data_IF_004971047528
#
_entry.id   IF_004971047528
#
_cell.length_a   1.000
_cell.length_b   1.000
_cell.length_c   1.000
_cell.angle_alpha   90.00
_cell.angle_beta   90.00
_cell.angle_gamma   90.00
#
_symmetry.space_group_name_H-M   'P 1'
#
loop_
_entity.id
_entity.type
_entity.pdbx_description
1 polymer ?
#
# COMPACT_ATOMS: atom_id res chain seq x y z
N UNK A 1 -28.51 -59.72 20.94
CA UNK A 1 -27.63 -59.50 19.57
C UNK A 1 -28.82 -58.32 19.18
N UNK A 2 -28.74 -57.03 19.58
CA UNK A 2 -29.66 -56.38 18.71
C UNK A 2 -28.57 -55.32 17.76
N UNK A 3 -29.35 -55.34 16.30
CA UNK A 3 -28.16 -54.44 15.60
C UNK A 3 -28.17 -52.91 15.47
N UNK A 4 -26.77 -52.80 15.84
CA UNK A 4 -26.75 -50.96 15.21
C UNK A 4 -27.19 -50.74 13.88
N UNK A 5 -27.79 -49.77 13.64
CA UNK A 5 -28.70 -49.09 13.00
C UNK A 5 -27.48 -47.87 12.45
N UNK A 6 -27.12 -47.74 11.27
CA UNK A 6 -25.44 -46.54 10.79
C UNK A 6 -26.73 -45.47 10.13
N UNK A 7 -26.80 -44.91 10.76
CA UNK A 7 -27.07 -43.28 10.49
C UNK A 7 -26.28 -42.97 9.31
N UNK A 8 -26.59 -42.67 8.14
CA UNK A 8 -25.80 -42.58 7.03
C UNK A 8 -25.30 -41.03 6.87
N UNK A 9 -24.31 -40.20 6.67
CA UNK A 9 -23.65 -39.46 6.72
C UNK A 9 -24.33 -37.84 6.23
N UNK A 10 -25.56 -38.15 5.06
CA UNK A 10 -26.16 -36.91 4.32
C UNK A 10 -26.86 -36.09 4.94
N UNK A 11 -27.32 -36.34 6.67
CA UNK A 11 -28.09 -34.94 7.46
C UNK A 11 -27.62 -34.05 7.81
N UNK A 12 -26.27 -34.32 8.56
CA UNK A 12 -25.06 -33.58 8.92
C UNK A 12 -24.71 -32.42 8.20
N UNK A 13 -24.21 -32.60 6.63
CA UNK A 13 -23.70 -31.44 5.84
C UNK A 13 -24.76 -30.70 5.52
N UNK A 14 -26.14 -31.21 5.20
CA UNK A 14 -27.11 -30.22 4.84
C UNK A 14 -27.70 -29.64 6.19
N UNK A 15 -27.65 -29.54 7.22
CA UNK A 15 -27.75 -28.65 8.62
C UNK A 15 -26.49 -27.50 8.89
N UNK A 16 -25.45 -27.99 8.71
CA UNK A 16 -24.38 -26.86 8.65
C UNK A 16 -24.44 -25.95 7.80
N UNK A 17 -24.54 -26.56 5.97
CA UNK A 17 -24.81 -25.46 5.15
C UNK A 17 -26.12 -24.59 5.28
N UNK A 18 -27.14 -24.99 5.59
CA UNK A 18 -28.14 -24.26 6.18
C UNK A 18 -28.26 -22.96 6.94
N UNK A 19 -27.01 -23.25 7.88
CA UNK A 19 -26.77 -22.35 9.37
C UNK A 19 -26.18 -21.37 8.97
N UNK A 20 -25.00 -21.83 7.86
CA UNK A 20 -23.88 -20.87 7.23
C UNK A 20 -24.87 -20.00 6.27
N UNK A 21 -25.71 -20.16 5.46
CA UNK A 21 -26.43 -19.30 4.51
C UNK A 21 -27.22 -18.39 5.84
N UNK A 22 -27.91 -18.79 6.90
CA UNK A 22 -28.80 -18.00 7.49
C UNK A 22 -27.75 -16.89 8.29
N UNK A 23 -26.54 -17.39 9.13
CA UNK A 23 -25.84 -16.65 9.40
C UNK A 23 -25.13 -15.38 8.56
N UNK A 24 -24.97 -16.00 7.27
CA UNK A 24 -24.44 -15.04 6.02
C UNK A 24 -25.53 -14.09 5.81
N UNK A 25 -27.03 -14.25 5.43
CA UNK A 25 -28.07 -13.64 5.20
C UNK A 25 -28.00 -12.56 6.75
N UNK A 26 -28.29 -12.88 7.87
CA UNK A 26 -27.92 -12.09 8.99
C UNK A 26 -26.87 -10.92 8.95
N UNK A 27 -25.70 -11.50 8.90
CA UNK A 27 -24.69 -10.81 8.63
C UNK A 27 -24.84 -9.57 7.63
N UNK A 28 -25.07 -9.93 6.60
CA UNK A 28 -25.38 -9.14 5.42
C UNK A 28 -26.51 -8.14 5.64
N UNK A 29 -27.65 -8.59 5.98
CA UNK A 29 -28.87 -7.21 6.59
C UNK A 29 -28.41 -6.32 7.91
N UNK A 30 -27.60 -6.98 8.67
CA UNK A 30 -26.72 -6.27 9.80
C UNK A 30 -26.14 -4.96 9.24
N UNK A 31 -25.19 -5.67 8.24
CA UNK A 31 -24.06 -4.78 7.47
C UNK A 31 -25.42 -3.44 7.04
N UNK A 32 -26.06 -3.78 6.17
CA UNK A 32 -26.85 -2.90 5.73
C UNK A 32 -27.35 -2.07 6.35
N UNK A 33 -27.92 -2.36 7.54
CA UNK A 33 -28.81 -1.55 9.11
C UNK A 33 -27.61 -0.65 9.02
N UNK A 34 -25.89 -0.88 9.11
CA UNK A 34 -25.14 -0.27 9.73
C UNK A 34 -24.94 0.92 9.00
N UNK A 35 -25.67 0.62 7.36
CA UNK A 35 -24.84 1.70 6.48
C UNK A 35 -25.62 2.94 6.32
N UNK A 36 -24.92 4.03 5.95
CA UNK A 36 -26.12 5.51 5.52
C UNK A 36 -26.79 5.20 4.44
N UNK A 37 -27.99 6.24 4.38
CA UNK A 37 -28.57 5.95 2.82
C UNK A 37 -27.74 6.34 1.68
N UNK A 38 -26.80 7.08 1.81
CA UNK A 38 -25.96 7.92 1.10
C UNK A 38 -24.64 6.35 0.49
N UNK A 39 -24.09 5.61 1.56
CA UNK A 39 -23.29 4.52 1.26
C UNK A 39 -23.68 3.58 0.37
N UNK A 40 -25.03 3.17 0.37
CA UNK A 40 -25.78 2.05 -0.54
C UNK A 40 -25.72 2.74 -2.13
N UNK A 41 -25.92 3.56 -2.40
CA UNK A 41 -26.15 4.17 -3.75
C UNK A 41 -24.58 4.09 -4.07
N UNK A 42 -23.53 4.48 -3.14
CA UNK A 42 -22.27 4.66 -3.20
C UNK A 42 -21.93 3.38 -3.80
N UNK A 43 -22.05 2.47 -3.11
CA UNK A 43 -21.35 0.95 -3.03
C UNK A 43 -21.94 0.13 -4.50
N UNK A 44 -23.24 0.48 -4.94
CA UNK A 44 -23.43 0.00 -6.21
C UNK A 44 -22.92 0.65 -7.06
N UNK A 45 -22.89 1.65 -7.34
CA UNK A 45 -22.11 2.53 -8.35
C UNK A 45 -21.02 1.95 -8.14
N UNK A 46 -20.10 1.94 -7.27
CA UNK A 46 -18.96 1.18 -7.25
C UNK A 46 -18.62 -0.04 -8.09
N UNK A 47 -19.36 -0.95 -7.85
CA UNK A 47 -19.69 -2.08 -7.77
C UNK A 47 -19.87 -2.49 -9.79
N UNK A 48 -21.04 -1.11 -9.72
CA UNK A 48 -21.10 -1.15 -11.48
C UNK A 48 -20.13 -0.70 -12.39
N UNK A 49 -19.55 0.21 -11.62
CA UNK A 49 -18.04 0.94 -12.05
C UNK A 49 -17.07 -0.12 -12.10
N UNK A 50 -16.72 -1.33 -11.30
CA UNK A 50 -15.27 -1.95 -11.63
C UNK A 50 -16.26 -3.28 -12.29
N UNK A 51 -17.33 -3.55 -12.68
CA UNK A 51 -17.57 -4.23 -13.90
C UNK A 51 -17.31 -3.47 -15.46
N UNK A 52 -17.68 -2.36 -15.21
CA UNK A 52 -18.12 -1.66 -16.61
C UNK A 52 -16.12 -1.33 -16.82
N UNK A 53 -15.46 -1.23 -15.64
CA UNK A 53 -14.23 -1.20 -16.20
C UNK A 53 -13.45 -2.50 -16.29
N UNK A 54 -13.71 -3.61 -16.10
CA UNK A 54 -13.12 -5.00 -16.43
C UNK A 54 -13.48 -5.14 -17.80
N UNK A 55 -14.97 -4.81 -18.44
CA UNK A 55 -14.96 -4.63 -19.90
C UNK A 55 -14.40 -3.90 -20.47
N UNK A 56 -14.33 -2.50 -20.13
CA UNK A 56 -13.38 -1.61 -21.01
C UNK A 56 -11.78 -2.11 -20.88
N UNK A 57 -11.48 -3.02 -20.26
CA UNK A 57 -10.21 -3.29 -20.07
C UNK A 57 -9.24 -4.31 -20.75
N UNK A 58 -10.83 -4.71 -21.53
CA UNK A 58 -10.58 -5.86 -21.98
C UNK A 58 -10.77 -5.71 -23.31
N UNK A 59 -11.51 -4.50 -24.06
CA UNK A 59 -10.86 -3.99 -25.01
C UNK A 59 -9.42 -3.33 -25.71
N UNK A 60 -8.73 -3.18 -24.09
CA UNK A 60 -7.68 -2.09 -24.44
C UNK A 60 -7.04 -1.63 -23.15
N UNK A 61 -5.85 -1.81 -22.65
CA UNK A 61 -5.33 -1.05 -21.45
C UNK A 61 -5.82 0.75 -21.70
N UNK A 62 -6.22 1.19 -20.73
CA UNK A 62 -6.41 2.69 -20.93
C UNK A 62 -5.22 3.40 -20.99
N UNK A 63 -5.32 4.64 -22.10
CA UNK A 63 -4.35 5.37 -22.67
C UNK A 63 -3.51 6.65 -21.50
N UNK A 64 -2.68 6.24 -21.05
CA UNK A 64 -1.60 7.46 -19.97
C UNK A 64 -1.66 8.64 -20.79
N UNK A 65 -1.98 9.47 -20.55
CA UNK A 65 -1.58 10.93 -20.85
C UNK A 65 0.49 11.31 -20.75
N UNK A 66 1.00 11.36 -21.85
CA UNK A 66 2.45 11.52 -21.56
C UNK A 66 2.50 12.71 -20.74
N UNK A 67 3.90 12.28 -19.98
CA UNK A 67 4.28 12.90 -18.50
C UNK A 67 5.37 14.52 -19.45
N UNK A 68 4.97 15.62 -18.50
CA UNK A 68 5.48 17.05 -18.74
C UNK A 68 7.06 17.02 -18.15
N UNK A 69 7.72 16.31 -18.35
CA UNK A 69 9.10 16.57 -17.73
C UNK A 69 10.11 17.49 -17.40
N UNK A 70 9.30 18.91 -18.20
CA UNK A 70 10.25 19.65 -18.37
C UNK A 70 9.51 20.56 -16.48
N UNK A 71 8.32 20.16 -15.99
CA UNK A 71 7.82 20.54 -14.78
C UNK A 71 8.65 19.81 -13.55
N UNK A 72 9.50 20.30 -12.56
CA UNK A 72 10.63 19.91 -12.06
C UNK A 72 9.85 19.72 -10.67
N UNK A 73 9.95 18.52 -9.91
CA UNK A 73 9.93 17.78 -8.75
C UNK A 73 11.06 18.33 -7.91
N UNK A 74 10.82 18.95 -6.38
CA UNK A 74 11.17 19.38 -5.27
C UNK A 74 11.28 17.61 -4.70
N UNK A 75 13.08 17.45 -4.31
CA UNK A 75 13.43 16.38 -3.85
C UNK A 75 12.67 17.02 -1.70
N UNK A 76 12.09 16.04 -1.14
CA UNK A 76 12.10 16.36 0.27
C UNK A 76 12.46 14.93 0.72
N UNK A 77 13.45 13.59 0.13
CA UNK A 77 14.10 12.52 1.05
C UNK A 77 15.11 13.11 0.55
N UNK A 78 16.08 13.68 1.52
CA UNK A 78 17.49 13.58 1.47
C UNK A 78 18.66 12.36 1.78
N UNK A 79 19.73 12.03 1.44
CA UNK A 79 21.09 11.44 1.81
C UNK A 79 21.48 12.28 3.25
N UNK A 80 21.81 11.61 4.69
CA UNK A 80 22.52 12.31 5.52
C UNK A 80 23.69 11.64 5.63
N UNK A 81 24.55 12.69 5.58
CA UNK A 81 26.26 12.29 5.65
C UNK A 81 26.99 11.46 6.80
N UNK A 82 25.86 11.66 7.90
CA UNK A 82 26.17 10.71 9.04
C UNK A 82 25.74 9.16 9.74
N UNK A 83 25.10 8.58 8.67
CA UNK A 83 24.92 6.95 8.74
C UNK A 83 25.86 6.14 8.97
N UNK A 84 26.01 4.99 9.77
CA UNK A 84 27.03 3.94 9.31
C UNK A 84 26.20 3.18 8.00
N UNK A 85 27.14 3.04 7.28
CA UNK A 85 26.40 2.50 6.13
C UNK A 85 26.38 0.69 6.26
N UNK A 86 27.45 0.35 6.85
CA UNK A 86 27.36 -1.69 6.55
C UNK A 86 25.88 -1.90 7.10
N UNK A 87 25.05 -1.85 7.85
CA UNK A 87 23.57 -2.23 8.03
C UNK A 87 22.48 -2.26 6.90
N UNK A 88 22.60 -1.18 6.26
CA UNK A 88 21.64 -0.54 4.64
C UNK A 88 22.20 -1.74 3.92
N UNK A 89 24.01 -1.34 3.73
CA UNK A 89 24.29 -2.70 2.81
C UNK A 89 24.50 -3.79 2.77
N UNK A 90 24.40 -4.37 3.79
CA UNK A 90 24.12 -5.71 4.42
C UNK A 90 22.36 -6.35 4.30
N UNK A 91 21.62 -5.33 4.43
CA UNK A 91 20.01 -4.96 4.08
C UNK A 91 19.58 -5.63 2.53
N UNK A 92 20.73 -4.56 1.90
CA UNK A 92 20.28 -4.71 0.56
C UNK A 92 20.79 -5.53 -0.14
N UNK A 93 22.10 -6.09 0.46
CA UNK A 93 22.68 -7.74 -0.41
C UNK A 93 22.02 -8.41 0.07
N UNK A 94 21.21 -8.90 0.77
CA UNK A 94 20.04 -9.56 1.21
C UNK A 94 18.94 -9.52 0.39
N UNK A 95 18.50 -8.20 -0.06
CA UNK A 95 17.52 -7.99 -0.91
C UNK A 95 17.92 -8.69 -2.32
N UNK A 96 18.99 -7.98 -2.89
CA UNK A 96 19.27 -8.57 -3.99
C UNK A 96 20.03 -10.28 -4.45
N UNK A 97 19.87 -10.98 -3.28
CA UNK A 97 20.35 -12.30 -2.80
C UNK A 97 19.07 -13.19 -3.23
N UNK A 98 17.99 -12.24 -3.32
CA UNK A 98 16.53 -12.61 -3.43
C UNK A 98 15.55 -12.82 -1.70
N UNK A 99 16.35 -12.61 -0.89
CA UNK A 99 16.14 -12.82 0.74
C UNK A 99 15.30 -11.79 1.10
N UNK A 100 14.47 -11.66 1.72
CA UNK A 100 13.22 -10.51 1.93
C UNK A 100 12.54 -10.92 3.57
N UNK A 101 12.17 -10.30 4.17
CA UNK A 101 11.09 -10.37 5.04
C UNK A 101 10.03 -9.80 5.12
N UNK A 102 9.07 -11.19 5.44
CA UNK A 102 7.35 -10.63 5.15
C UNK A 102 6.89 -11.05 6.01
N UNK A 103 6.63 -9.88 7.06
CA UNK A 103 6.19 -10.09 8.67
C UNK A 103 6.62 -10.91 9.25
N UNK A 104 6.41 -11.94 9.96
CA UNK A 104 7.06 -12.99 10.68
C UNK A 104 7.85 -14.27 9.81
N UNK A 105 7.85 -14.21 8.31
CA UNK A 105 8.39 -14.68 7.78
C UNK A 105 9.77 -13.88 7.64
N UNK A 106 10.82 -14.12 8.45
CA UNK A 106 12.26 -13.76 8.40
C UNK A 106 13.22 -14.04 7.47
N UNK A 107 14.07 -13.39 6.40
CA UNK A 107 15.25 -14.22 5.29
C UNK A 107 15.04 -15.40 4.98
N UNK A 108 13.21 -14.93 3.84
CA UNK A 108 12.98 -16.05 3.50
C UNK A 108 13.31 -15.76 2.06
N UNK A 109 13.48 -16.98 1.33
CA UNK A 109 14.10 -16.32 -0.43
C UNK A 109 12.61 -16.67 -1.24
N UNK A 110 12.70 -15.36 -1.66
CA UNK A 110 11.24 -15.18 -2.75
C UNK A 110 11.71 -15.28 -4.18
N UNK A 111 12.90 -15.19 -4.53
CA UNK A 111 14.15 -15.10 -6.08
C UNK A 111 14.08 -13.64 -6.27
N UNK A 112 15.06 -13.53 -6.71
CA UNK A 112 15.53 -11.90 -7.44
C UNK A 112 15.16 -12.25 -8.67
N UNK A 113 14.41 -11.61 -9.14
CA UNK A 113 13.24 -11.21 -9.14
C UNK A 113 12.24 -12.33 -7.81
N UNK A 114 11.36 -11.90 -7.10
CA UNK A 114 10.33 -12.20 -6.48
C UNK A 114 9.31 -12.52 -7.42
N UNK A 115 8.56 -13.62 -7.13
CA UNK A 115 7.24 -14.15 -7.78
C UNK A 115 6.15 -13.60 -7.32
N UNK A 116 5.51 -12.26 -7.82
CA UNK A 116 4.56 -10.98 -7.89
C UNK A 116 3.63 -12.02 -7.04
N UNK A 117 3.18 -12.45 -7.86
CA UNK A 117 1.87 -13.50 -7.19
C UNK A 117 1.43 -13.82 -6.69
N UNK A 118 2.70 -14.84 -5.89
CA UNK A 118 2.33 -15.91 -5.20
C UNK A 118 2.96 -15.51 -4.03
N UNK A 119 1.61 -16.63 -3.11
CA UNK A 119 1.80 -15.88 -1.61
C UNK A 119 2.51 -16.96 -1.01
N UNK A 120 3.88 -16.09 -0.29
CA UNK A 120 5.63 -16.22 0.34
C UNK A 120 4.90 -17.04 1.69
N UNK A 121 3.71 -17.73 2.28
CA UNK A 121 3.28 -18.38 3.22
C UNK A 121 2.41 -19.38 2.96
N UNK A 122 2.06 -19.71 1.45
CA UNK A 122 1.17 -21.04 1.17
C UNK A 122 1.98 -21.64 -0.35
N UNK A 123 2.29 -20.43 -0.73
CA UNK A 123 3.10 -20.99 -2.01
C UNK A 123 1.62 -21.01 -3.11
N UNK A 124 0.62 -20.34 -2.72
CA UNK A 124 -0.73 -20.15 -3.21
C UNK A 124 0.02 -19.28 -4.53
N UNK A 125 -0.15 -19.00 -5.96
CA UNK A 125 -0.01 -18.43 -6.93
C UNK A 125 -1.73 -17.57 -6.77
N UNK A 126 -1.64 -16.53 -6.78
CA UNK A 126 -2.99 -15.72 -7.36
C UNK A 126 -3.39 -15.42 -8.60
N UNK A 127 -4.66 -15.74 -9.22
CA UNK A 127 -4.84 -15.47 -10.53
C UNK A 127 -4.99 -13.65 -11.01
N UNK A 128 -4.82 -13.65 -12.02
CA UNK A 128 -4.37 -12.75 -13.02
C UNK A 128 -5.87 -12.45 -13.27
N UNK A 129 -6.78 -12.43 -12.93
CA UNK A 129 -8.43 -11.63 -13.22
C UNK A 129 -8.32 -9.85 -12.51
N UNK A 130 -9.38 -9.63 -12.98
CA UNK A 130 -9.64 -8.05 -12.72
C UNK A 130 -9.68 -7.90 -11.36
N UNK A 131 -8.64 -7.10 -10.68
CA UNK A 131 -8.26 -6.66 -9.18
C UNK A 131 -9.77 -6.54 -8.18
N UNK A 132 -10.34 -5.37 -8.78
CA UNK A 132 -11.43 -5.08 -8.03
C UNK A 132 -12.68 -6.47 -8.17
N UNK A 133 -12.47 -7.63 -8.80
CA UNK A 133 -13.44 -8.51 -8.61
C UNK A 133 -13.09 -9.63 -8.02
N UNK A 134 -11.98 -9.51 -8.32
CA UNK A 134 -10.76 -10.82 -7.40
C UNK A 134 -11.89 -10.82 -6.14
N UNK A 135 -11.90 -12.18 -5.47
CA UNK A 135 -12.56 -12.61 -4.01
C UNK A 135 -10.77 -12.68 -3.26
N UNK A 136 -10.37 -11.99 -2.79
CA UNK A 136 -9.55 -11.40 -2.38
C UNK A 136 -9.93 -12.27 -0.60
N UNK A 137 -10.20 -12.74 -0.56
CA UNK A 137 -10.50 -12.82 0.97
C UNK A 137 -10.25 -14.61 0.75
N UNK A 138 -10.66 -15.39 0.01
CA UNK A 138 -10.85 -16.69 -0.36
C UNK A 138 -9.24 -17.06 -0.50
N UNK A 139 -8.75 -17.81 0.86
CA UNK A 139 -7.65 -18.22 1.08
C UNK A 139 -7.36 -19.17 0.22
N UNK A 140 -8.33 -20.11 -0.70
CA UNK A 140 -7.60 -21.16 -1.89
C UNK A 140 -7.38 -20.55 -3.04
N UNK A 141 -8.05 -19.15 -3.33
CA UNK A 141 -7.37 -18.77 -4.25
C UNK A 141 -6.33 -17.88 -4.28
N UNK A 142 -5.78 -17.13 -3.22
CA UNK A 142 -5.11 -16.07 -3.13
C UNK A 142 -3.68 -16.49 -2.00
N UNK A 143 -4.35 -17.35 -1.84
CA UNK A 143 -3.41 -17.47 -0.27
C UNK A 143 -3.87 -16.28 1.14
N UNK A 144 -2.73 -16.40 1.88
CA UNK A 144 -2.88 -15.08 2.73
C UNK A 144 -2.45 -13.93 2.20
N UNK A 145 -3.79 -13.07 1.68
CA UNK A 145 -3.77 -12.03 0.55
C UNK A 145 -2.49 -10.92 1.68
N UNK A 146 -1.95 -10.43 2.86
CA UNK A 146 -1.65 -9.80 3.86
C UNK A 146 -0.28 -10.01 3.09
N UNK A 147 0.31 -11.62 3.72
CA UNK A 147 1.37 -11.78 3.01
C UNK A 147 2.24 -11.38 1.25
N UNK A 148 0.82 -11.51 0.27
CA UNK A 148 1.17 -11.39 -0.71
C UNK A 148 1.06 -10.00 -1.06
N UNK A 149 0.30 -9.55 -0.73
CA UNK A 149 0.40 -7.80 -0.68
C UNK A 149 1.70 -6.93 0.22
N UNK A 150 2.47 -7.31 1.01
CA UNK A 150 3.13 -6.78 2.09
C UNK A 150 4.76 -7.34 1.43
N UNK A 151 5.06 -8.16 0.37
CA UNK A 151 5.84 -8.60 -0.17
C UNK A 151 5.87 -7.40 -1.58
N UNK A 152 4.21 -6.76 -2.12
CA UNK A 152 4.39 -6.05 -3.36
C UNK A 152 4.18 -4.56 -2.57
N UNK A 153 4.48 -4.59 -1.51
CA UNK A 153 4.43 -2.86 -1.48
C UNK A 153 5.54 -2.25 -1.61
N UNK A 154 6.91 -3.42 -1.88
CA UNK A 154 7.86 -2.72 -2.30
C UNK A 154 8.87 -1.98 -1.52
N UNK A 155 8.64 -1.65 -0.43
CA UNK A 155 9.26 -1.75 0.92
C UNK A 155 11.14 -1.97 0.44
N UNK A 156 11.46 -2.92 -0.08
CA UNK A 156 12.97 -3.83 -0.40
C UNK A 156 13.89 -2.57 -1.54
N UNK A 157 12.87 -1.95 -1.95
CA UNK A 157 13.09 -1.09 -3.06
C UNK A 157 13.80 0.42 -2.91
N UNK A 158 13.13 0.63 -1.39
CA UNK A 158 13.31 1.17 -1.00
C UNK A 158 14.87 1.44 -0.28
N UNK A 159 15.23 0.21 0.53
CA UNK A 159 16.48 -0.63 0.92
C UNK A 159 17.55 -0.37 -0.15
N UNK A 160 16.91 -1.14 -0.82
CA UNK A 160 18.17 -0.88 -2.45
C UNK A 160 18.27 0.52 -2.84
N UNK A 161 17.65 1.49 -2.92
CA UNK A 161 17.73 2.74 -3.30
C UNK A 161 18.49 3.51 -2.04
N UNK A 162 18.71 3.43 -1.27
CA UNK A 162 19.25 3.91 0.46
C UNK A 162 21.14 2.83 0.08
N UNK A 163 21.06 2.05 0.11
CA UNK A 163 22.02 1.57 -0.33
C UNK A 163 22.85 1.97 -1.29
N UNK A 164 22.28 2.28 -2.91
CA UNK A 164 23.47 2.93 -3.71
C UNK A 164 23.15 4.22 -3.45
N UNK A 165 22.14 5.29 -2.76
CA UNK A 165 22.55 6.72 -2.40
C UNK A 165 23.50 6.31 -1.30
N UNK A 166 24.49 5.88 -0.44
CA UNK A 166 25.50 5.58 0.32
C UNK A 166 26.80 4.88 -0.31
N UNK A 167 26.53 3.92 -1.22
CA UNK A 167 27.92 3.35 -1.69
C UNK A 167 28.28 4.15 -3.40
N UNK A 168 27.09 4.38 -3.86
CA UNK A 168 26.97 4.55 -5.21
C UNK A 168 27.29 3.38 -5.88
N UNK A 169 26.94 2.49 -5.87
CA UNK A 169 27.65 0.50 -6.44
C UNK A 169 26.45 0.11 -7.29
N UNK A 170 26.40 0.47 -8.79
CA UNK A 170 25.02 0.29 -9.32
C UNK A 170 24.94 -1.55 -9.64
N UNK A 171 25.43 -2.31 -8.80
CA UNK A 171 24.67 -3.24 -8.51
C UNK A 171 23.12 -3.27 -8.28
N UNK A 172 23.31 -2.04 -7.16
CA UNK A 172 21.58 -2.14 -6.55
C UNK A 172 20.39 -1.66 -7.75
N UNK A 173 21.03 -0.70 -8.67
CA UNK A 173 20.25 -0.21 -9.83
C UNK A 173 19.85 -1.32 -10.36
N UNK A 174 21.00 -2.42 -10.75
CA UNK A 174 20.87 -3.34 -11.61
C UNK A 174 19.10 -4.42 -11.21
N UNK A 175 19.06 -4.39 -9.58
CA UNK A 175 18.78 -5.27 -9.26
C UNK A 175 16.93 -4.30 -8.96
N UNK A 176 17.25 -3.12 -8.80
CA UNK A 176 16.11 -2.45 -8.61
C UNK A 176 15.68 -2.63 -10.34
N UNK A 177 16.07 -2.27 -11.01
CA UNK A 177 15.69 -2.54 -12.44
C UNK A 177 15.24 -3.72 -12.94
N UNK A 178 15.47 -4.80 -12.83
CA UNK A 178 15.14 -6.16 -13.01
C UNK A 178 13.37 -6.50 -12.34
N UNK A 179 13.83 -6.01 -10.55
CA UNK A 179 12.51 -5.92 -10.01
C UNK A 179 11.41 -5.15 -10.49
N UNK A 180 11.85 -3.58 -10.68
CA UNK A 180 10.77 -3.25 -11.41
C UNK A 180 10.07 -3.78 -12.57
N UNK A 181 10.86 -4.25 -13.42
CA UNK A 181 10.45 -4.48 -15.26
C UNK A 181 9.95 -6.17 -14.81
N UNK A 182 10.10 -6.66 -13.99
CA UNK A 182 9.49 -8.09 -13.51
C UNK A 182 7.95 -7.78 -13.14
N UNK A 183 7.83 -6.79 -12.27
CA UNK A 183 7.00 -6.38 -11.57
C UNK A 183 5.81 -5.58 -12.47
N UNK A 184 6.20 -4.85 -13.33
CA UNK A 184 5.24 -4.38 -14.72
C UNK A 184 4.63 -5.57 -15.35
N UNK A 185 5.69 -6.50 -15.87
CA UNK A 185 5.47 -7.51 -16.53
C UNK A 185 3.72 -8.49 -15.92
N UNK A 186 4.57 -8.71 -14.67
CA UNK A 186 3.96 -9.85 -13.95
C UNK A 186 2.02 -9.14 -13.28
N UNK A 187 2.02 -7.85 -13.14
CA UNK A 187 1.37 -7.42 -12.27
C UNK A 187 0.51 -5.86 -13.24
N UNK A 188 0.27 -6.49 -14.24
CA UNK A 188 -0.27 -5.13 -15.53
C UNK A 188 -1.31 -4.53 -14.64
N UNK A 189 -1.53 -2.98 -15.34
CA UNK A 189 -2.69 -2.58 -14.49
C UNK A 189 -4.16 -3.12 -14.29
N UNK A 190 -4.62 -2.74 -12.96
CA UNK A 190 -5.90 -3.05 -12.60
C UNK A 190 -5.94 -4.87 -12.41
N UNK A 191 -4.82 -5.91 -12.72
CA UNK A 191 -4.75 -7.10 -12.85
C UNK A 191 -4.13 -7.48 -11.66
N UNK A 192 -4.69 -8.74 -11.31
CA UNK A 192 -4.48 -9.69 -9.87
C UNK A 192 -4.65 -8.97 -8.78
N UNK A 193 -4.18 -9.85 -7.31
CA UNK A 193 -4.07 -9.46 -6.54
C UNK A 193 -4.18 -7.88 -5.94
N UNK A 194 -2.80 -7.75 -6.49
CA UNK A 194 -2.02 -6.36 -6.38
C UNK A 194 -2.84 -5.06 -6.76
N UNK A 195 -3.48 -5.08 -7.36
CA UNK A 195 -4.95 -4.02 -7.79
C UNK A 195 -6.24 -4.41 -6.89
N UNK A 196 -6.37 -4.84 -5.87
CA UNK A 196 -7.82 -5.66 -5.42
C UNK A 196 -8.02 -4.39 -3.89
N UNK A 197 -6.99 -3.79 -3.57
CA UNK A 197 -7.02 -3.03 -2.52
C UNK A 197 -6.23 -1.55 -2.77
N UNK A 198 -7.13 -0.31 -2.58
CA UNK A 198 -6.32 1.22 -3.24
C UNK A 198 -5.69 1.28 -1.70
N UNK A 199 -5.10 1.11 -0.87
CA UNK A 199 -4.32 1.04 0.18
C UNK A 199 -3.32 -0.13 -0.15
N UNK A 200 -3.54 -0.63 -0.55
CA UNK A 200 -1.68 -1.29 -1.22
C UNK A 200 -1.14 -0.91 -2.35
N UNK A 201 -2.13 -0.06 -3.19
CA UNK A 201 -1.21 0.49 -4.11
C UNK A 201 -0.77 1.73 -3.80
N UNK A 202 -1.34 2.68 -3.19
CA UNK A 202 -1.28 4.11 -2.18
C UNK A 202 0.47 3.70 -1.39
N UNK A 203 0.26 2.52 -0.59
CA UNK A 203 1.83 2.36 0.14
C UNK A 203 2.58 1.64 -1.17
N UNK A 204 2.46 1.19 -1.64
CA UNK A 204 3.89 1.36 -3.03
C UNK A 204 4.28 2.45 -3.72
N UNK A 205 3.15 3.34 -3.83
CA UNK A 205 3.36 4.65 -4.52
C UNK A 205 4.29 5.63 -3.69
N UNK A 206 4.19 5.47 -2.13
CA UNK A 206 5.26 6.05 -1.03
C UNK A 206 6.63 5.45 -1.25
N UNK A 207 6.34 4.31 -1.36
CA UNK A 207 7.71 3.29 -1.74
C UNK A 207 8.35 3.92 -2.81
N UNK A 208 7.63 4.09 -3.74
CA UNK A 208 8.52 4.26 -5.46
C UNK A 208 8.58 5.89 -5.36
N UNK A 209 8.01 6.49 -4.33
CA UNK A 209 8.00 8.15 -4.09
C UNK A 209 9.59 8.28 -3.79
N UNK A 210 10.06 7.64 -2.65
CA UNK A 210 11.04 7.58 -1.97
C UNK A 210 12.16 6.96 -2.80
N UNK A 211 12.35 6.07 -3.07
CA UNK A 211 12.91 4.89 -3.83
C UNK A 211 13.24 5.93 -5.50
N UNK A 212 12.67 6.60 -5.89
CA UNK A 212 12.51 7.73 -7.12
C UNK A 212 13.53 8.57 -6.35
N UNK A 213 12.92 9.30 -5.52
CA UNK A 213 13.73 10.77 -4.79
C UNK A 213 15.55 9.90 -4.03
N UNK A 214 15.47 9.06 -3.85
CA UNK A 214 16.86 8.70 -3.33
C UNK A 214 17.65 8.65 -4.64
N UNK A 215 17.03 7.70 -5.53
CA UNK A 215 17.94 7.58 -7.09
C UNK A 215 18.00 8.80 -8.17
N UNK A 216 17.68 10.29 -7.77
CA UNK A 216 18.13 11.19 -8.17
C UNK A 216 16.85 11.57 -8.60
N UNK A 217 15.71 11.10 -9.24
CA UNK A 217 14.85 11.51 -10.02
C UNK A 217 14.70 11.15 -11.29
N UNK A 218 13.99 12.20 -12.08
CA UNK A 218 14.13 11.85 -13.76
C UNK A 218 15.80 12.09 -14.03
N UNK A 219 16.80 12.47 -13.96
CA UNK A 219 18.02 12.54 -14.10
C UNK A 219 19.00 11.20 -13.59
N UNK A 220 18.04 10.20 -12.57
CA UNK A 220 18.51 9.31 -12.35
C UNK A 220 19.76 7.95 -13.24
N UNK A 221 20.56 7.87 -12.85
CA UNK A 221 21.85 6.76 -13.80
C UNK A 221 20.93 5.25 -14.30
N UNK A 222 19.57 5.23 -13.37
CA UNK A 222 18.89 3.90 -13.31
C UNK A 222 18.38 4.26 -14.88
N UNK A 223 17.75 5.64 -15.75
CA UNK A 223 17.46 5.57 -16.86
C UNK A 223 18.22 6.07 -17.79
N UNK A 224 19.79 6.05 -17.92
CA UNK A 224 20.54 5.80 -18.84
C UNK A 224 20.26 5.03 -19.95
N UNK A 225 20.64 5.10 -21.13
CA UNK A 225 20.47 4.33 -22.02
C UNK A 225 19.05 3.91 -22.42
N UNK A 226 19.11 3.00 -23.28
CA UNK A 226 18.09 2.75 -24.37
C UNK A 226 17.20 2.12 -23.52
N UNK A 227 17.37 1.27 -22.50
CA UNK A 227 16.61 0.14 -21.49
C UNK A 227 16.47 0.80 -20.29
N UNK A 228 17.12 1.89 -19.42
CA UNK A 228 16.41 2.85 -18.21
C UNK A 228 15.13 3.61 -19.18
N UNK A 229 15.59 4.20 -20.32
CA UNK A 229 14.48 5.11 -20.69
C UNK A 229 13.19 4.33 -20.91
N UNK A 230 12.76 3.09 -21.60
CA UNK A 230 11.92 2.05 -21.16
C UNK A 230 11.38 2.16 -19.95
N UNK A 231 12.27 1.67 -19.09
CA UNK A 231 12.08 1.46 -17.64
C UNK A 231 11.84 2.60 -16.81
N UNK A 232 12.07 3.95 -17.05
CA UNK A 232 11.33 5.44 -16.67
C UNK A 232 10.37 5.26 -17.44
N UNK A 233 10.02 5.49 -18.54
CA UNK A 233 8.49 5.20 -19.71
C UNK A 233 7.56 4.35 -18.62
N UNK A 234 8.20 3.34 -18.70
CA UNK A 234 6.34 2.06 -17.84
C UNK A 234 6.79 2.51 -16.42
N UNK A 235 7.50 2.83 -15.40
CA UNK A 235 7.65 3.53 -14.07
C UNK A 235 6.57 4.91 -14.09
N UNK A 236 6.66 5.83 -15.02
CA UNK A 236 5.67 7.07 -14.87
C UNK A 236 4.77 6.22 -15.71
N UNK A 237 4.14 5.42 -16.44
CA UNK A 237 2.52 5.03 -16.88
C UNK A 237 2.31 4.43 -15.84
N UNK A 238 3.08 4.00 -15.02
CA UNK A 238 2.20 3.29 -13.90
C UNK A 238 2.16 3.44 -12.68
N UNK A 239 2.98 4.81 -12.48
CA UNK A 239 2.66 5.86 -11.52
C UNK A 239 1.22 6.58 -11.34
N UNK A 240 0.97 6.84 -12.95
CA UNK A 240 -0.34 7.20 -13.25
C UNK A 240 -1.51 6.50 -13.15
N UNK A 241 -1.37 4.92 -13.29
CA UNK A 241 -2.36 4.09 -13.41
C UNK A 241 -2.44 4.05 -11.73
N UNK A 242 -2.00 4.02 -11.42
CA UNK A 242 -1.63 4.16 -9.35
C UNK A 242 -2.49 5.03 -8.92
N UNK A 243 -2.13 6.73 -9.03
CA UNK A 243 -2.96 7.49 -9.11
C UNK A 243 -4.42 7.48 -9.57
N UNK A 244 -4.47 7.37 -10.60
CA UNK A 244 -5.85 7.21 -11.06
C UNK A 244 -6.56 5.76 -10.81
N UNK A 245 -6.31 5.04 -9.93
CA UNK A 245 -6.66 4.24 -9.08
C UNK A 245 -7.50 4.47 -8.05
N UNK A 246 -6.05 4.89 -7.41
CA UNK A 246 -6.50 4.97 -5.89
C UNK A 246 -7.95 6.46 -5.65
N UNK A 247 -7.55 7.72 -6.63
CA UNK A 247 -8.92 8.30 -7.13
C UNK A 247 -9.46 8.03 -7.17
N UNK A 248 -9.94 6.94 -7.95
CA UNK A 248 -11.22 6.16 -7.80
C UNK A 248 -12.07 5.60 -7.65
N UNK A 249 -11.24 4.75 -6.33
CA UNK A 249 -11.28 3.93 -5.03
C UNK A 249 -11.26 4.20 -3.80
N UNK A 250 -11.40 5.70 -3.29
CA UNK A 250 -11.50 5.92 -1.81
C UNK A 250 -11.64 5.22 -1.36
N UNK A 251 -11.94 4.52 0.04
CA UNK A 251 -12.12 3.85 1.13
C UNK A 251 -13.20 4.91 1.75
N UNK A 252 -14.75 5.29 1.57
CA UNK A 252 -15.36 6.02 2.16
C UNK A 252 -16.54 5.62 3.10
N UNK A 253 -17.09 6.06 4.09
CA UNK A 253 -18.09 6.26 4.44
C UNK A 253 -17.80 5.11 5.63
N UNK A 254 -18.25 4.34 5.99
CA UNK A 254 -18.06 3.16 6.81
C UNK A 254 -16.76 2.44 6.57
N UNK A 255 -16.26 2.06 5.28
CA UNK A 255 -14.73 1.71 4.95
C UNK A 255 -13.74 2.92 5.58
N UNK A 256 -14.23 4.07 5.76
CA UNK A 256 -13.05 5.56 6.37
C UNK A 256 -12.49 4.52 7.70
N UNK A 257 -11.49 4.34 7.49
CA UNK A 257 -10.51 4.13 8.41
C UNK A 257 -9.00 3.93 8.35
N UNK A 258 -8.24 3.47 8.69
CA UNK A 258 -7.04 3.96 7.99
C UNK A 258 -6.22 3.80 6.63
N UNK A 259 -7.64 3.11 6.22
CA UNK A 259 -7.46 2.76 4.71
C UNK A 259 -7.48 4.24 3.81
N UNK A 260 -8.34 5.16 4.49
CA UNK A 260 -8.93 6.45 3.31
C UNK A 260 -7.49 6.84 3.50
N UNK A 261 -6.93 7.38 5.13
CA UNK A 261 -5.68 8.22 5.22
C UNK A 261 -4.66 7.50 4.23
N UNK A 262 -4.01 6.32 4.46
CA UNK A 262 -3.41 6.06 3.39
C UNK A 262 -3.54 6.03 2.00
N UNK A 263 -4.52 5.56 1.50
CA UNK A 263 -4.90 6.13 -0.08
C UNK A 263 -4.54 7.51 -0.32
N UNK A 264 -5.57 8.12 0.35
CA UNK A 264 -4.82 9.68 0.15
C UNK A 264 -3.74 10.58 0.59
N UNK A 265 -2.80 9.44 1.20
CA UNK A 265 -1.42 10.00 1.71
C UNK A 265 -0.66 9.60 0.14
N UNK A 266 -0.47 8.39 0.28
CA UNK A 266 0.28 7.73 -0.82
C UNK A 266 0.00 8.43 -2.37
N UNK A 267 -1.52 8.71 -2.53
CA UNK A 267 -1.90 10.05 -3.74
C UNK A 267 -1.55 11.32 -3.49
N UNK A 268 -1.36 11.82 -2.19
CA UNK A 268 -0.38 13.35 -2.13
C UNK A 268 0.92 13.13 -2.41
N UNK A 269 1.79 12.05 -1.84
CA UNK A 269 2.86 11.94 -1.74
C UNK A 269 3.29 11.57 -3.36
N UNK A 270 2.81 11.09 -4.13
CA UNK A 270 2.77 10.73 -5.73
C UNK A 270 2.61 12.47 -6.00
N UNK A 271 1.30 12.84 -5.99
CA UNK A 271 1.35 14.13 -6.97
C UNK A 271 2.08 15.19 -6.54
N UNK A 272 2.62 15.16 -5.11
CA UNK A 272 3.61 16.34 -4.79
C UNK A 272 5.36 15.39 -5.83
N UNK A 273 5.40 14.42 -5.60
CA UNK A 273 6.44 13.37 -6.33
C UNK A 273 6.52 13.75 -8.11
N UNK A 274 5.53 13.30 -8.78
CA UNK A 274 5.32 13.81 -9.86
C UNK A 274 4.20 14.69 -10.16
N UNK A 275 4.78 15.70 -10.55
CA UNK A 275 3.54 17.20 -10.79
C UNK A 275 3.55 17.03 -12.09
N UNK A 276 3.87 15.70 -12.68
CA UNK A 276 3.93 16.06 -14.45
C UNK A 276 2.93 15.96 -14.82
N UNK A 277 1.87 15.36 -14.70
CA UNK A 277 0.06 15.59 -15.47
C UNK A 277 -0.45 16.88 -14.64
N UNK A 278 -1.41 17.40 -15.59
CA UNK A 278 -2.31 18.12 -14.98
C UNK A 278 -3.66 17.67 -13.79
N UNK A 279 -3.55 16.68 -13.64
CA UNK A 279 -3.73 15.86 -13.01
C UNK A 279 -3.63 15.47 -11.78
N UNK A 280 -2.12 15.82 -11.74
CA UNK A 280 -1.51 15.49 -10.42
C UNK A 280 -1.80 16.99 -9.23
N UNK A 281 -2.42 18.17 -10.00
CA UNK A 281 -2.56 18.88 -8.69
C UNK A 281 -4.33 19.02 -8.52
N UNK A 282 -4.50 18.30 -9.66
CA UNK A 282 -6.65 18.05 -8.55
C UNK A 282 -6.14 16.54 -7.31
N UNK A 283 -5.19 15.71 -7.83
CA UNK A 283 -4.77 14.43 -6.79
C UNK A 283 -4.31 15.20 -5.82
N UNK A 284 -3.51 15.82 -5.65
CA UNK A 284 -2.73 16.82 -4.41
C UNK A 284 -4.12 18.03 -3.78
N UNK A 285 -4.77 17.82 -4.41
CA UNK A 285 -5.36 19.00 -3.45
C UNK A 285 -7.00 17.95 -2.80
N UNK A 286 -7.31 17.40 -3.82
CA UNK A 286 -8.26 16.13 -3.12
C UNK A 286 -7.59 15.40 -2.39
N UNK A 287 -6.16 15.15 -2.08
CA UNK A 287 -6.01 13.78 -1.19
C UNK A 287 -5.94 14.86 -0.02
N UNK A 288 -4.99 16.41 0.13
CA UNK A 288 -4.69 17.02 0.87
C UNK A 288 -5.61 17.52 1.90
N UNK A 289 -7.19 17.94 0.79
CA UNK A 289 -8.44 17.87 1.67
C UNK A 289 -9.04 16.41 2.54
N UNK A 290 -9.07 15.43 2.46
CA UNK A 290 -9.26 14.10 2.58
C UNK A 290 -8.22 14.13 3.98
N UNK A 291 -6.70 14.37 3.88
CA UNK A 291 -6.21 14.31 5.06
C UNK A 291 -6.28 15.51 6.33
N UNK A 292 -6.54 16.46 5.90
CA UNK A 292 -7.13 17.42 6.84
C UNK A 292 -8.35 17.29 7.35
N UNK A 293 -9.14 16.49 6.80
CA UNK A 293 -10.63 16.20 7.84
C UNK A 293 -10.21 14.66 8.06
N UNK A 294 -9.79 13.99 7.80
CA UNK A 294 -9.43 12.58 8.61
C UNK A 294 -8.51 11.99 9.76
N UNK A 295 -7.43 13.59 9.35
CA UNK A 295 -6.70 13.60 10.45
C UNK A 295 -7.41 14.15 12.20
N UNK A 296 -8.90 14.80 11.76
CA UNK A 296 -9.63 15.17 12.89
C UNK A 296 -10.31 14.36 13.39
N UNK A 297 -11.15 13.52 12.51
CA UNK A 297 -11.84 12.74 12.60
C UNK A 297 -11.71 11.44 12.91
N UNK A 298 -10.70 10.71 12.66
CA UNK A 298 -10.48 9.71 12.96
C UNK A 298 -9.17 9.16 14.59
N UNK A 299 -8.82 10.25 14.80
CA UNK A 299 -7.61 10.88 16.11
C UNK A 299 -8.58 11.63 17.17
N UNK A 300 -8.30 11.88 18.17
CA UNK A 300 -9.10 12.63 19.50
C UNK A 300 -8.20 13.43 19.58
N UNK A 301 -9.15 14.18 20.14
CA UNK A 301 -8.35 16.05 20.16
C UNK A 301 -6.87 15.51 21.46
N UNK A 302 -7.07 14.44 22.38
CA UNK A 302 -5.81 13.91 23.29
C UNK A 302 -4.68 12.97 22.33
N UNK A 303 -4.83 12.85 21.23
CA UNK A 303 -4.35 11.97 19.87
C UNK A 303 -4.54 10.91 19.56
N UNK A 304 -5.62 10.11 20.73
CA UNK A 304 -5.92 8.99 20.40
C UNK A 304 -6.20 8.67 19.59
N UNK A 305 -5.87 7.37 18.70
CA UNK A 305 -6.64 7.04 17.19
C UNK A 305 -7.81 6.16 17.65
N UNK A 306 -8.66 6.57 17.01
CA UNK A 306 -9.92 5.91 17.15
C UNK A 306 -10.01 4.67 17.13
N UNK A 307 -9.70 3.75 16.33
CA UNK A 307 -9.39 2.23 15.78
C UNK A 307 -8.97 1.44 17.02
N UNK A 308 -8.11 2.45 18.39
CA UNK A 308 -7.82 2.14 19.44
C UNK A 308 -6.96 0.73 19.48
N UNK A 309 -6.00 0.55 18.55
CA UNK A 309 -5.29 0.05 18.61
C UNK A 309 -3.37 0.51 17.96
N UNK A 310 -2.53 0.38 18.97
CA UNK A 310 -1.39 1.00 19.04
C UNK A 310 -0.88 0.73 17.90
N UNK A 311 -0.65 -0.11 17.11
CA UNK A 311 -0.10 -0.44 15.54
C UNK A 311 -0.93 0.43 14.52
N UNK A 312 -2.16 0.90 14.77
CA UNK A 312 -2.77 1.58 13.65
C UNK A 312 -2.43 3.24 13.74
N UNK A 313 -2.54 3.47 15.32
CA UNK A 313 -1.64 4.34 15.42
C UNK A 313 -0.65 4.68 15.33
N UNK A 314 0.54 3.98 15.34
CA UNK A 314 1.83 4.22 14.52
C UNK A 314 1.35 4.57 13.26
N UNK A 315 1.07 3.31 12.62
CA UNK A 315 0.70 3.38 11.31
C UNK A 315 0.36 4.48 10.75
N UNK A 316 -0.96 5.58 11.14
CA UNK A 316 -1.48 6.11 10.79
C UNK A 316 -0.98 7.84 11.04
N UNK A 317 -0.20 7.61 12.10
CA UNK A 317 0.83 8.78 12.44
C UNK A 317 1.95 8.83 11.37
N UNK A 318 2.39 7.92 11.18
CA UNK A 318 3.45 7.92 10.04
C UNK A 318 3.08 8.53 8.74
N UNK A 319 1.71 8.39 8.38
CA UNK A 319 1.29 8.35 6.97
C UNK A 319 1.22 9.88 6.99
N UNK A 320 0.75 10.32 7.80
CA UNK A 320 0.49 11.89 7.80
C UNK A 320 1.50 12.84 8.70
N UNK A 321 2.33 11.95 9.41
CA UNK A 321 4.22 13.12 9.57
C UNK A 321 4.42 12.54 7.98
N UNK A 322 4.93 11.95 7.66
CA UNK A 322 4.99 11.66 5.60
C UNK A 322 4.82 12.59 4.93
N UNK A 323 3.09 13.31 5.53
CA UNK A 323 2.84 14.15 4.27
C UNK A 323 2.86 15.48 4.43
N UNK A 324 2.74 15.71 6.04
CA UNK A 324 3.32 16.96 6.71
C UNK A 324 5.07 17.17 5.75
N UNK A 325 5.78 16.60 6.25
CA UNK A 325 7.34 16.48 5.60
C UNK A 325 7.16 17.04 3.92
N UNK A 326 6.85 16.57 3.54
CA UNK A 326 6.73 15.97 2.05
C UNK A 326 6.39 17.65 1.32
N UNK A 327 4.91 18.00 2.14
CA UNK A 327 4.15 19.01 1.97
C UNK A 327 5.17 20.25 2.02
N UNK A 328 5.22 20.35 3.31
CA UNK A 328 6.47 21.66 3.47
C UNK A 328 7.55 21.85 2.82
N UNK A 329 8.37 20.71 1.81
CA UNK A 329 9.33 21.30 1.27
C UNK A 329 8.90 21.03 -0.41
N UNK A 330 7.71 21.31 -0.60
CA UNK A 330 7.21 21.27 -1.85
C UNK A 330 6.62 22.68 -1.82
N UNK A 331 6.58 23.34 -0.12
CA UNK A 331 5.44 24.34 -0.31
C UNK A 331 3.68 24.16 -0.32
N UNK A 332 3.48 23.48 0.34
CA UNK A 332 2.56 22.35 0.22
C UNK A 332 2.16 22.47 1.76
N UNK A 333 1.41 23.75 2.39
CA UNK A 333 1.31 23.83 4.23
C UNK A 333 -0.14 23.11 4.11
N UNK A 334 -0.13 22.69 5.35
CA UNK A 334 -1.65 22.34 6.07
C UNK A 334 -2.05 22.82 6.97
N UNK A 335 -3.20 22.78 7.87
CA UNK A 335 -3.62 23.56 8.55
C UNK A 335 -2.95 23.80 10.20
N UNK A 336 -2.82 24.46 10.83
CA UNK A 336 -2.77 24.38 12.26
C UNK A 336 -3.35 23.27 12.52
N UNK A 337 -4.59 23.33 12.87
CA UNK A 337 -5.72 22.40 13.43
C UNK A 337 -4.71 20.75 13.21
N UNK A 338 -4.34 20.16 11.93
CA UNK A 338 -3.93 19.13 11.42
C UNK A 338 -2.37 19.43 11.84
N UNK A 339 -1.73 20.13 11.88
CA UNK A 339 -0.26 19.91 12.87
C UNK A 339 -0.25 20.14 14.47
N UNK A 340 -1.08 20.64 15.04
CA UNK A 340 -1.56 20.25 16.21
C UNK A 340 -2.22 18.85 16.60
N UNK A 341 -3.03 18.39 16.07
CA UNK A 341 -3.40 16.89 15.81
C UNK A 341 -2.45 15.67 15.81
N UNK A 342 -0.86 16.15 14.93
CA UNK A 342 0.15 15.19 14.68
C UNK A 342 0.75 15.17 16.49
N UNK A 343 0.73 16.31 16.49
CA UNK A 343 1.71 17.10 17.93
C UNK A 343 1.22 15.93 19.12
N UNK A 344 0.12 16.14 19.60
CA UNK A 344 -0.96 15.61 20.25
C UNK A 344 -0.66 13.92 19.95
N UNK A 345 -0.75 13.67 18.27
CA UNK A 345 -0.74 11.90 18.80
C UNK A 345 0.81 11.22 18.78
N UNK A 346 1.80 12.28 18.48
CA UNK A 346 3.39 12.04 19.11
C UNK A 346 3.42 12.36 20.83
N UNK A 347 2.51 13.09 21.75
CA UNK A 347 2.55 12.90 22.69
C UNK A 347 1.71 11.96 23.17
N UNK A 348 0.60 11.50 22.86
CA UNK A 348 0.11 10.31 23.49
C UNK A 348 0.58 9.03 22.98
N UNK A 349 1.85 8.94 22.21
CA UNK A 349 2.67 7.79 21.75
C UNK A 349 3.58 8.00 22.85
N UNK A 350 4.33 9.24 23.37
CA UNK A 350 5.30 9.39 23.89
C UNK A 350 5.04 9.16 25.55
N UNK A 351 3.52 9.48 25.55
CA UNK A 351 3.27 8.80 27.03
C UNK A 351 3.10 7.75 27.52
N UNK A 352 2.80 6.74 26.41
CA UNK A 352 2.61 5.12 26.95
C UNK A 352 3.61 4.27 26.28
N UNK A 353 5.06 5.08 26.03
CA UNK A 353 6.24 4.30 25.85
C UNK A 353 7.23 4.23 26.98
N UNK A 354 7.76 3.28 27.19
CA UNK A 354 8.69 2.93 28.41
C UNK A 354 10.23 3.81 28.25
N UNK A 355 10.95 3.68 28.80
CA UNK A 355 12.26 4.59 29.45
C UNK A 355 13.18 3.09 27.94
N UNK A 356 12.56 2.41 27.50
CA UNK A 356 13.34 1.48 26.39
C UNK A 356 12.88 1.55 24.83
N UNK A 357 11.73 2.82 24.55
CA UNK A 357 11.12 2.71 23.28
C UNK A 357 9.92 1.71 23.27
N UNK A 358 9.88 0.83 24.21
CA UNK A 358 8.69 -0.01 24.22
C UNK A 358 7.39 0.27 23.81
N UNK A 359 5.98 0.06 23.60
CA UNK A 359 4.81 0.38 23.74
C UNK A 359 4.09 -0.61 23.99
N UNK A 360 2.86 -0.65 24.92
CA UNK A 360 2.38 -1.56 25.24
C UNK A 360 1.35 -1.87 23.88
N UNK A 361 1.31 -3.05 24.09
CA UNK A 361 0.65 -3.92 23.08
C UNK A 361 -1.10 -4.24 23.50
N UNK A 362 -1.88 -3.29 22.67
CA UNK A 362 -3.38 -3.49 22.68
C UNK A 362 -4.19 -3.00 21.28
N UNK A 363 -5.31 -3.86 21.21
CA UNK A 363 -6.13 -3.64 19.98
C UNK A 363 -5.64 -4.87 18.98
N UNK A 364 -5.76 -4.94 18.09
CA UNK A 364 -5.43 -5.21 16.55
C UNK A 364 -3.96 -5.09 16.19
N UNK A 365 -3.07 -6.01 16.21
CA UNK A 365 -1.57 -5.87 15.75
C UNK A 365 -1.71 -6.29 14.62
N UNK A 366 -0.95 -5.45 13.35
CA UNK A 366 -0.45 -5.90 12.06
C UNK A 366 1.02 -5.06 11.98
N UNK A 367 1.80 -5.54 11.58
CA UNK A 367 3.51 -5.11 11.77
C UNK A 367 3.75 -4.55 10.36
N UNK A 368 2.28 -4.43 9.57
CA UNK A 368 2.19 -3.52 8.21
C UNK A 368 2.96 -1.77 8.71
N UNK A 369 4.54 -1.65 7.80
CA UNK A 369 4.83 -0.77 7.72
C UNK A 369 4.93 0.26 6.30
N UNK A 370 4.46 1.67 6.44
CA UNK A 370 4.12 2.53 5.22
C UNK A 370 5.62 2.51 4.49
N UNK A 371 6.65 2.78 5.10
CA UNK A 371 8.01 2.77 4.46
C UNK A 371 9.00 2.83 5.29
N UNK A 372 9.99 1.83 5.06
CA UNK A 372 11.59 1.40 5.58
C UNK A 372 11.89 2.13 5.84
N UNK A 373 12.45 3.17 6.66
CA UNK A 373 13.52 4.18 6.31
C UNK A 373 15.09 3.53 7.02
N UNK A 374 14.84 2.32 7.91
CA UNK A 374 15.86 1.52 9.07
C UNK A 374 16.34 0.50 8.03
N UNK A 375 17.35 -0.01 7.51
CA UNK A 375 17.68 -1.57 7.62
C UNK A 375 17.25 -2.80 8.74
N UNK A 376 16.97 -2.27 9.71
CA UNK A 376 16.39 -3.59 10.88
C UNK A 376 14.79 -3.54 11.15
N UNK A 377 13.92 -4.38 11.14
CA UNK A 377 14.34 -5.53 12.22
C UNK A 377 13.89 -6.86 12.05
#
# INVERSE_FOLDING_TARGET
MPGHDVAGPGRIETAAAVTGIKDWLRWRINRVRCMTLAEVPHRLMRALSAHAESIVWFFGPMIVPAPNLAVASKFWVHETARVDAAPYLDAADRVAAGRLDVFALRDIDLGSPPSWNRDPKSGIEAPRSFGKLLDYRNPELVGDIKYLWEANRHLHLVTLAQAYALSRDEKYLQVIHQHLDSWFASCPDRMGANWSSALEVAIRLINWSVTWQLLGGVNSPLFEHAQGARLRRRWLESVHQHAQFISGYFSRYSSANNHLIGEAAGLFIAALTWPHWTTSRIWQTTAKNILETEAQRQNAPDGVNREQAVAYHHFVLDLLLLCLLAGKHNGVWFSVAYETRLEAMLEYLASIMDVSGNVPMFGDSDDAQAVRFTPSD
#
